data_IF_183527968664
#
_entry.id   IF_183527968664
#
_cell.length_a   1.000
_cell.length_b   1.000
_cell.length_c   1.000
_cell.angle_alpha   90.00
_cell.angle_beta   90.00
_cell.angle_gamma   90.00
#
_symmetry.space_group_name_H-M   'P 1'
#
loop_
_entity.id
_entity.type
_entity.pdbx_description
1 polymer ?
#
# COMPACT_ATOMS: atom_id res chain seq x y z
N UNK A 1 12.08 2.75 -16.84
CA UNK A 1 11.67 2.94 -15.11
C UNK A 1 10.71 2.09 -14.41
N UNK A 2 9.39 1.50 -15.26
CA UNK A 2 8.32 0.56 -15.08
C UNK A 2 8.90 -0.84 -14.74
N UNK A 3 9.83 -1.23 -15.30
CA UNK A 3 10.14 -2.60 -14.44
C UNK A 3 10.47 -2.49 -13.29
N UNK A 4 11.77 -1.73 -12.85
CA UNK A 4 11.73 -1.57 -11.43
C UNK A 4 11.44 -1.19 -10.77
N UNK A 5 10.21 -0.87 -10.95
CA UNK A 5 9.02 -0.08 -9.93
C UNK A 5 8.06 -0.92 -9.83
N UNK A 6 7.62 -1.89 -11.08
CA UNK A 6 6.80 -3.21 -10.82
C UNK A 6 7.60 -4.07 -9.57
N UNK A 7 8.72 -4.36 -9.78
CA UNK A 7 9.60 -5.67 -9.39
C UNK A 7 9.73 -4.58 -7.51
N UNK A 8 9.96 -3.65 -7.43
CA UNK A 8 9.66 -3.06 -6.41
C UNK A 8 8.58 -3.14 -5.53
N UNK A 9 7.47 -2.65 -6.40
CA UNK A 9 6.03 -2.90 -5.74
C UNK A 9 5.70 -4.31 -5.39
N UNK A 10 5.83 -5.27 -6.16
CA UNK A 10 5.71 -7.04 -5.54
C UNK A 10 6.75 -7.37 -4.73
N UNK A 11 7.80 -6.74 -4.30
CA UNK A 11 8.31 -6.84 -3.06
C UNK A 11 7.73 -6.30 -1.77
N UNK A 12 7.37 -5.18 -2.27
CA UNK A 12 7.05 -4.08 -1.27
C UNK A 12 5.75 -5.10 -0.73
N UNK A 13 4.55 -5.21 -1.38
CA UNK A 13 3.25 -6.39 -1.17
C UNK A 13 3.34 -7.00 -0.23
N UNK A 14 4.49 -7.97 -0.19
CA UNK A 14 4.89 -9.32 -0.05
C UNK A 14 5.32 -8.49 1.80
N UNK A 15 6.22 -7.45 1.86
CA UNK A 15 6.60 -7.01 3.21
C UNK A 15 5.78 -6.37 3.90
N UNK A 16 4.88 -5.49 2.96
CA UNK A 16 4.08 -5.18 4.10
C UNK A 16 2.49 -5.78 4.15
N UNK A 17 2.06 -7.15 4.14
CA UNK A 17 1.51 -8.22 3.82
C UNK A 17 2.63 -8.85 5.66
N UNK A 18 3.34 -8.97 5.85
CA UNK A 18 4.09 -9.44 6.74
C UNK A 18 4.66 -8.29 7.96
N UNK A 19 5.00 -7.16 7.40
CA UNK A 19 4.73 -6.24 8.19
C UNK A 19 3.72 -5.94 9.07
N UNK A 20 2.46 -6.09 8.44
CA UNK A 20 1.48 -5.79 9.32
C UNK A 20 0.78 -6.90 9.82
N UNK A 21 0.96 -8.31 9.64
CA UNK A 21 0.67 -9.26 10.23
C UNK A 21 1.28 -9.99 11.55
N UNK A 22 2.70 -9.09 11.55
CA UNK A 22 3.94 -9.74 12.14
C UNK A 22 4.03 -8.93 13.12
N UNK A 23 3.98 -7.21 13.00
CA UNK A 23 4.47 -6.30 13.81
C UNK A 23 3.20 -5.40 14.09
N UNK A 24 2.69 -4.73 12.95
CA UNK A 24 1.63 -4.11 13.71
C UNK A 24 0.33 -4.49 14.32
N UNK A 25 -0.33 -5.76 13.64
CA UNK A 25 -1.28 -6.78 14.48
C UNK A 25 -0.73 -7.14 16.06
N UNK A 26 0.77 -7.39 16.19
CA UNK A 26 1.04 -8.11 17.72
C UNK A 26 1.31 -6.73 18.24
N UNK A 27 1.63 -5.81 17.72
CA UNK A 27 1.40 -4.59 18.69
C UNK A 27 -0.10 -3.82 18.86
N UNK A 28 -0.55 -4.10 18.06
CA UNK A 28 -2.05 -4.10 18.50
C UNK A 28 -2.86 -5.06 19.66
N UNK A 29 -2.63 -5.87 19.44
CA UNK A 29 -3.09 -7.05 20.70
C UNK A 29 -2.51 -6.82 22.08
N UNK A 30 -1.60 -5.85 22.30
CA UNK A 30 -0.95 -5.05 23.24
C UNK A 30 -1.46 -3.79 23.75
N UNK A 31 -2.33 -3.38 22.86
CA UNK A 31 -3.33 -2.48 24.01
C UNK A 31 -4.44 -2.32 23.81
N UNK A 32 -4.80 -3.29 23.15
CA UNK A 32 -6.63 -3.60 23.41
C UNK A 32 -6.43 -4.92 22.57
N UNK A 33 -7.91 -5.91 23.65
CA UNK A 33 -8.39 -7.08 23.41
C UNK A 33 -9.18 -7.23 22.57
N UNK A 34 -9.81 -6.26 21.53
CA UNK A 34 -11.27 -6.05 20.71
C UNK A 34 -10.68 -6.83 19.43
N UNK A 35 -11.22 -8.31 19.56
CA UNK A 35 -10.29 -8.81 18.40
C UNK A 35 -11.66 -8.93 16.82
N UNK A 36 -12.87 -8.12 17.01
CA UNK A 36 -13.34 -7.15 15.91
C UNK A 36 -12.08 -5.88 15.13
N UNK A 37 -11.56 -5.62 16.08
CA UNK A 37 -10.49 -4.72 15.66
C UNK A 37 -9.66 -5.00 15.18
N UNK A 38 -8.67 -6.00 15.90
CA UNK A 38 -7.35 -6.82 15.40
C UNK A 38 -8.03 -7.29 13.90
N UNK A 39 -9.09 -7.96 13.94
CA UNK A 39 -9.29 -8.75 12.81
C UNK A 39 -9.77 -7.89 11.41
N UNK A 40 -10.58 -6.71 11.96
CA UNK A 40 -10.53 -5.59 10.74
C UNK A 40 -9.21 -5.11 10.20
N UNK A 41 -8.37 -4.72 10.99
CA UNK A 41 -7.01 -4.33 10.93
C UNK A 41 -5.86 -5.53 9.83
N UNK A 42 -6.14 -6.91 10.26
CA UNK A 42 -5.47 -7.43 9.47
C UNK A 42 -5.98 -7.83 8.26
N UNK A 43 -7.64 -7.80 8.17
CA UNK A 43 -8.23 -7.41 6.46
C UNK A 43 -7.77 -6.24 5.29
N UNK A 44 -7.21 -4.84 6.22
CA UNK A 44 -6.57 -3.70 5.91
C UNK A 44 -5.95 -3.83 5.31
N UNK A 45 -4.37 -5.03 6.55
CA UNK A 45 -3.33 -4.80 6.19
C UNK A 45 -3.14 -5.51 4.50
N UNK A 46 -4.14 -6.79 4.14
CA UNK A 46 -3.74 -7.96 3.66
C UNK A 46 -4.15 -6.96 1.65
N UNK A 47 -5.47 -6.36 2.22
CA UNK A 47 -5.92 -5.74 1.46
C UNK A 47 -4.93 -4.46 0.55
N UNK A 48 -4.14 -3.40 1.71
CA UNK A 48 -3.44 -2.92 1.37
C UNK A 48 -2.05 -3.75 0.65
N UNK A 49 -1.76 -4.91 1.06
CA UNK A 49 -0.64 -5.58 0.20
C UNK A 49 -1.22 -6.30 -1.44
N UNK A 50 -2.70 -6.90 -1.40
CA UNK A 50 -3.11 -7.20 -2.14
C UNK A 50 -3.19 -5.53 -3.85
N UNK A 51 -3.35 -4.76 -2.95
CA UNK A 51 -3.56 -3.80 -4.58
C UNK A 51 -1.92 -3.16 -4.35
N UNK A 52 -1.15 -3.24 -3.82
CA UNK A 52 0.34 -3.34 -3.99
C UNK A 52 1.14 -4.39 -5.05
N UNK A 53 0.80 -5.58 -5.19
CA UNK A 53 0.89 -6.60 -5.71
C UNK A 53 -0.09 -6.09 -7.53
N UNK A 54 -0.97 -6.10 -6.97
CA UNK A 54 -1.27 -5.71 -7.85
C UNK A 54 -1.32 -4.66 -9.36
N UNK A 55 -0.78 -3.55 -8.95
CA UNK A 55 -0.34 -2.60 -9.32
C UNK A 55 1.06 -2.82 -9.97
N UNK A 56 2.23 -3.51 -9.21
CA UNK A 56 3.30 -4.07 -9.00
C UNK A 56 3.31 -5.06 -10.65
N UNK A 57 2.36 -6.10 -10.93
CA UNK A 57 1.73 -6.82 -11.67
C UNK A 57 1.49 -5.79 -13.13
N UNK A 58 0.59 -4.61 -13.36
CA UNK A 58 0.44 -3.59 -14.37
C UNK A 58 1.61 -2.88 -14.45
N UNK A 59 2.66 -2.64 -13.68
CA UNK A 59 3.58 -1.98 -14.41
C UNK A 59 4.72 -3.19 -15.03
N UNK A 60 4.37 -3.95 -14.22
CA UNK A 60 5.78 -5.43 -15.18
C UNK A 60 5.09 -5.23 -16.55
N UNK A 61 3.46 -6.16 -16.55
CA UNK A 61 2.79 -6.02 -17.74
C UNK A 61 3.14 -4.95 -18.69
N UNK A 62 2.90 -3.66 -18.45
CA UNK A 62 3.28 -2.18 -19.32
C UNK A 62 4.72 -2.34 -19.52
N UNK A 63 5.74 -3.01 -18.76
CA UNK A 63 7.13 -2.59 -19.22
C UNK A 63 7.06 -4.09 -20.34
N UNK A 64 6.27 -4.92 -20.09
CA UNK A 64 6.42 -6.14 -21.49
C UNK A 64 6.01 -5.48 -22.62
N UNK A 65 5.31 -4.38 -22.92
CA UNK A 65 4.10 -3.62 -23.82
C UNK A 65 3.17 -4.69 -24.35
N UNK A 66 2.34 -5.46 -23.27
CA UNK A 66 1.45 -6.13 -23.02
C UNK A 66 -0.16 -5.45 -23.00
N UNK A 67 0.15 -4.39 -22.30
CA UNK A 67 -0.62 -3.18 -21.83
C UNK A 67 -0.01 -1.88 -21.67
N UNK A 68 -0.90 -0.99 -22.55
CA UNK A 68 -0.31 0.45 -22.26
C UNK A 68 -1.97 1.41 -21.48
N UNK A 69 -0.78 1.75 -20.47
CA UNK A 69 -2.00 3.00 -19.88
C UNK A 69 -1.68 4.05 -20.10
N UNK A 70 -2.82 4.77 -20.92
CA UNK A 70 -2.74 6.06 -21.96
C UNK A 70 -4.05 6.91 -20.72
N UNK A 71 -3.43 8.67 -21.13
CA UNK A 71 -4.12 9.52 -20.67
C UNK A 71 -4.26 9.81 -19.19
N UNK A 72 -5.75 9.43 -18.93
CA UNK A 72 -5.98 9.64 -17.50
C UNK A 72 -5.64 7.57 -17.17
N UNK A 73 -5.62 7.11 -17.39
CA UNK A 73 -5.18 4.94 -17.43
C UNK A 73 -4.24 4.94 -16.70
N UNK A 74 -3.37 6.23 -17.15
CA UNK A 74 -1.59 6.16 -16.53
C UNK A 74 -1.51 6.66 -15.04
N UNK A 75 -2.90 7.57 -14.38
CA UNK A 75 -2.83 7.83 -13.28
C UNK A 75 -3.84 6.80 -12.30
N UNK A 76 -4.06 5.73 -12.95
CA UNK A 76 -4.73 4.41 -11.79
C UNK A 76 -3.93 3.73 -10.81
N UNK A 77 -2.55 3.58 -11.74
CA UNK A 77 -1.53 3.27 -10.32
C UNK A 77 -1.91 3.77 -8.82
N UNK A 78 -1.41 5.41 -9.37
CA UNK A 78 -1.29 6.05 -8.23
C UNK A 78 -2.48 6.40 -7.42
N UNK A 79 -3.72 6.69 -8.25
CA UNK A 79 -4.84 6.93 -7.62
C UNK A 79 -5.02 5.82 -6.76
N UNK A 80 -4.94 4.33 -7.11
CA UNK A 80 -5.43 3.34 -5.89
C UNK A 80 -4.36 3.70 -4.74
N UNK A 81 -3.10 3.43 -4.98
CA UNK A 81 -2.20 3.49 -3.70
C UNK A 81 -2.71 4.88 -2.82
N UNK A 82 -3.27 5.86 -3.45
CA UNK A 82 -3.70 7.08 -2.95
C UNK A 82 -4.78 7.18 -2.09
N UNK A 83 -5.99 6.47 -2.30
CA UNK A 83 -6.87 6.11 -1.49
C UNK A 83 -7.19 4.94 -0.58
N UNK A 84 -6.11 4.24 -1.05
CA UNK A 84 -5.46 3.12 0.33
C UNK A 84 -4.89 3.82 1.05
N UNK A 85 -4.17 4.89 1.08
CA UNK A 85 -3.28 5.79 2.16
C UNK A 85 -4.34 6.54 2.91
N UNK A 86 -5.24 7.32 2.09
CA UNK A 86 -6.09 8.08 2.55
C UNK A 86 -7.19 7.03 3.65
N UNK A 87 -7.47 6.06 3.14
CA UNK A 87 -8.66 5.14 4.20
C UNK A 87 -7.96 4.74 5.28
N UNK A 88 -6.71 4.07 4.86
CA UNK A 88 -5.95 3.90 6.43
C UNK A 88 -5.48 5.43 7.18
N UNK A 89 -4.92 6.39 6.36
CA UNK A 89 -5.14 7.77 7.33
C UNK A 89 -6.67 8.12 7.93
N UNK A 90 -7.67 7.90 7.31
CA UNK A 90 -9.07 8.63 7.61
C UNK A 90 -8.83 7.13 9.11
N UNK A 91 -9.14 6.09 8.87
CA UNK A 91 -9.34 5.20 9.66
C UNK A 91 -8.48 5.14 11.11
N UNK A 92 -7.30 5.16 10.92
CA UNK A 92 -6.11 5.29 11.84
C UNK A 92 -6.70 6.70 12.83
N UNK A 93 -6.85 8.08 12.26
CA UNK A 93 -7.02 9.18 12.97
C UNK A 93 -8.73 9.34 13.35
N UNK A 94 -9.51 9.03 12.93
CA UNK A 94 -11.14 8.81 13.65
C UNK A 94 -11.26 7.54 14.41
N UNK A 95 -10.97 6.91 14.40
CA UNK A 95 -10.99 5.29 15.29
C UNK A 95 -10.05 4.45 16.57
N UNK A 96 -8.48 5.33 15.88
CA UNK A 96 -7.57 4.28 16.41
C UNK A 96 -6.09 5.16 16.37
N UNK A 97 -6.27 6.30 17.02
CA UNK A 97 -5.08 7.08 17.27
C UNK A 97 -3.82 5.85 17.61
N UNK A 98 -3.86 5.03 18.47
CA UNK A 98 -2.96 3.92 18.92
C UNK A 98 -2.07 3.54 18.23
N UNK A 99 -2.65 3.39 16.83
CA UNK A 99 -1.90 2.65 15.65
C UNK A 99 -0.87 3.66 14.69
N UNK A 100 -1.04 5.21 15.38
CA UNK A 100 -0.91 5.82 14.44
C UNK A 100 0.63 6.12 14.51
N UNK A 101 1.34 5.91 15.48
CA UNK A 101 2.99 5.83 15.76
C UNK A 101 3.26 4.32 15.11
N UNK A 102 2.79 3.71 14.61
CA UNK A 102 3.17 2.24 13.92
C UNK A 102 2.85 2.20 12.38
N UNK A 103 1.86 3.13 11.67
CA UNK A 103 1.76 3.44 10.89
C UNK A 103 2.66 4.43 10.23
N UNK A 104 3.00 5.53 10.49
CA UNK A 104 4.05 6.23 10.11
C UNK A 104 5.16 5.89 9.09
N UNK A 105 5.93 4.39 9.50
CA UNK A 105 7.16 4.33 8.49
C UNK A 105 6.46 3.77 7.76
N UNK A 106 5.06 2.93 7.63
CA UNK A 106 4.37 3.08 6.45
C UNK A 106 3.72 4.13 5.49
N UNK A 107 3.14 4.89 6.00
CA UNK A 107 3.57 6.26 4.95
C UNK A 107 4.43 7.09 4.34
N UNK A 108 5.69 6.91 5.49
CA UNK A 108 6.78 7.17 4.71
C UNK A 108 6.99 6.30 3.04
N UNK A 109 6.80 5.05 3.00
CA UNK A 109 6.90 3.96 2.23
C UNK A 109 6.28 3.84 1.05
N UNK A 110 4.61 4.82 1.74
CA UNK A 110 3.71 4.51 0.54
C UNK A 110 4.25 6.08 -0.31
N UNK A 111 4.85 7.17 0.26
CA UNK A 111 4.72 8.36 0.02
C UNK A 111 5.93 8.36 -0.89
N UNK A 112 6.85 7.73 -0.50
CA UNK A 112 8.19 7.65 -1.73
C UNK A 112 7.40 6.89 -3.33
N UNK A 113 7.03 5.68 -2.57
CA UNK A 113 6.06 4.95 -3.76
C UNK A 113 5.46 5.68 -4.98
N UNK A 114 4.35 6.85 -3.85
CA UNK A 114 3.62 7.79 -4.88
C UNK A 114 4.65 8.78 -6.00
N UNK A 115 6.13 9.12 -5.19
CA UNK A 115 7.06 9.88 -6.02
C UNK A 115 6.89 9.46 -7.18
N UNK A 116 7.71 7.66 -6.75
CA UNK A 116 8.48 7.18 -7.97
C UNK A 116 7.29 6.60 -8.66
N UNK A 117 6.09 6.30 -8.53
CA UNK A 117 4.88 6.31 -9.65
C UNK A 117 4.54 7.34 -10.55
N UNK A 118 4.80 9.06 -9.90
CA UNK A 118 4.41 10.42 -10.35
C UNK A 118 5.98 10.24 -11.08
N UNK A 119 6.82 9.96 -11.41
CA UNK A 119 7.94 10.49 -11.73
C UNK A 119 7.85 9.27 -12.87
N UNK A 120 7.25 8.08 -13.13
CA UNK A 120 7.23 7.36 -14.04
C UNK A 120 6.20 7.46 -15.12
N UNK A 121 5.07 8.83 -14.10
CA UNK A 121 4.20 9.05 -15.54
C UNK A 121 4.59 10.59 -16.05
N UNK A 122 5.75 11.21 -15.32
CA UNK A 122 6.17 12.04 -15.92
C UNK A 122 7.24 12.02 -17.25
N UNK A 123 7.88 11.04 -16.98
CA UNK A 123 9.23 10.57 -17.84
C UNK A 123 8.56 9.43 -18.95
#
# INVERSE_FOLDING_TARGET
>A
MELALGVILIFMSIVHIIYGERMQVDVLKKVTDDTILIGSYRVMSLQGGILLFAIGIIYFLSFLELISLTGIAAYFPVGIVLLNVLSVLIVTLTKHMELLKVTIPQFVIFGIIIALQILVIIN
#
